data_IF_590504044803
#
_entry.id   IF_590504044803
#
_cell.length_a   1.000
_cell.length_b   1.000
_cell.length_c   1.000
_cell.angle_alpha   90.00
_cell.angle_beta   90.00
_cell.angle_gamma   90.00
#
_symmetry.space_group_name_H-M   'P 1'
#
loop_
_entity.id
_entity.type
_entity.pdbx_description
1 polymer ?
#
# COMPACT_ATOMS: atom_id res chain seq x y z
N UNK A 1 2.07 16.30 -11.28
CA UNK A 1 2.97 15.73 -11.89
C UNK A 1 2.61 14.18 -12.36
N UNK A 2 2.83 13.59 -11.17
CA UNK A 2 2.43 11.79 -11.34
C UNK A 2 0.89 11.58 -11.70
N UNK A 3 0.13 12.50 -11.27
CA UNK A 3 -1.22 12.48 -12.25
C UNK A 3 -1.31 12.17 -13.60
N UNK A 4 -0.35 13.86 -14.05
CA UNK A 4 -0.70 13.66 -15.67
C UNK A 4 0.96 12.71 -16.11
N UNK A 5 1.25 12.31 -15.10
CA UNK A 5 2.21 10.93 -15.89
C UNK A 5 1.11 9.54 -16.28
N UNK A 6 0.40 9.73 -15.49
CA UNK A 6 -0.62 8.43 -15.38
C UNK A 6 -1.45 8.77 -16.65
N UNK A 7 -2.01 9.83 -16.70
CA UNK A 7 -2.90 10.42 -17.65
C UNK A 7 -2.57 9.82 -19.05
N UNK A 8 -1.64 10.76 -19.22
CA UNK A 8 -0.67 10.35 -20.36
C UNK A 8 -0.01 8.50 -20.95
N UNK A 9 0.27 8.39 -19.68
CA UNK A 9 0.31 6.52 -20.34
C UNK A 9 -0.89 5.71 -20.38
N UNK A 10 -2.44 5.95 -20.10
CA UNK A 10 -3.62 6.25 -19.78
C UNK A 10 -3.54 6.00 -21.52
N UNK A 11 -3.42 7.71 -21.76
CA UNK A 11 -4.01 7.73 -23.38
C UNK A 11 -2.81 6.97 -23.98
N UNK A 12 -1.55 7.18 -23.94
CA UNK A 12 -0.94 5.89 -24.79
C UNK A 12 -1.05 4.48 -25.17
N UNK A 13 -2.07 3.87 -23.82
CA UNK A 13 -2.13 2.34 -23.84
C UNK A 13 -3.46 1.69 -24.09
N UNK A 14 -4.53 2.90 -23.59
CA UNK A 14 -5.93 2.68 -23.35
C UNK A 14 -6.74 2.05 -24.41
N UNK A 15 -6.48 2.09 -25.43
CA UNK A 15 -6.92 1.63 -26.51
C UNK A 15 -6.22 0.42 -27.05
N UNK A 16 -5.22 -0.43 -25.85
CA UNK A 16 -4.83 -1.78 -25.84
C UNK A 16 -3.28 -2.00 -27.20
N UNK A 17 -3.14 -0.76 -27.38
CA UNK A 17 -1.64 -0.30 -28.25
C UNK A 17 -0.59 -1.25 -27.57
N UNK A 18 0.42 -2.07 -27.90
CA UNK A 18 1.46 -2.02 -27.71
C UNK A 18 3.10 -1.26 -27.59
N UNK A 19 3.55 -0.60 -26.54
CA UNK A 19 4.59 -0.31 -26.93
C UNK A 19 5.97 -0.67 -25.93
N UNK A 20 7.23 -0.04 -26.65
CA UNK A 20 8.14 -0.34 -25.81
C UNK A 20 8.28 0.63 -24.65
N UNK A 21 9.37 0.30 -23.49
CA UNK A 21 9.34 0.98 -22.41
C UNK A 21 10.09 2.24 -22.55
N UNK A 22 11.09 2.21 -23.57
CA UNK A 22 11.38 3.11 -24.25
C UNK A 22 10.90 4.58 -25.08
N UNK A 23 9.92 4.32 -25.93
CA UNK A 23 8.92 4.61 -26.25
C UNK A 23 8.13 5.51 -25.39
N UNK A 24 6.58 4.60 -24.75
CA UNK A 24 5.96 4.82 -23.77
C UNK A 24 6.98 6.08 -22.70
N UNK A 25 7.92 6.11 -22.44
CA UNK A 25 8.74 6.41 -21.36
C UNK A 25 9.03 8.07 -21.99
N UNK A 26 9.37 7.87 -23.70
CA UNK A 26 10.21 8.96 -24.65
C UNK A 26 8.78 10.02 -24.81
N UNK A 27 7.45 9.50 -25.35
CA UNK A 27 6.43 10.05 -25.72
C UNK A 27 6.05 10.95 -24.32
N UNK A 28 5.43 10.08 -22.99
CA UNK A 28 5.61 10.99 -21.87
C UNK A 28 6.40 11.79 -21.77
N UNK A 29 7.40 12.33 -21.48
CA UNK A 29 8.83 13.00 -21.30
C UNK A 29 7.81 14.39 -22.33
N UNK A 30 7.60 13.79 -23.47
CA UNK A 30 7.89 15.09 -24.88
C UNK A 30 6.25 15.91 -24.71
N UNK A 31 5.43 15.21 -23.92
CA UNK A 31 4.46 16.17 -23.46
C UNK A 31 4.26 16.46 -22.56
N UNK A 32 5.16 16.38 -21.67
CA UNK A 32 5.13 17.16 -19.96
C UNK A 32 6.06 18.22 -20.33
N UNK A 33 7.28 18.04 -21.02
CA UNK A 33 7.96 19.08 -20.70
C UNK A 33 7.38 20.50 -20.84
N UNK A 34 6.47 20.51 -22.07
CA UNK A 34 6.08 22.20 -22.09
C UNK A 34 5.18 22.66 -20.61
N UNK A 35 4.70 21.80 -19.97
CA UNK A 35 3.77 22.29 -18.49
C UNK A 35 5.12 21.81 -17.12
N UNK A 36 5.99 20.42 -17.22
CA UNK A 36 6.66 20.17 -16.30
C UNK A 36 8.43 20.51 -16.75
N UNK A 37 8.90 21.24 -16.91
CA UNK A 37 10.60 21.50 -17.52
C UNK A 37 11.40 20.50 -16.51
N UNK A 38 11.20 20.04 -15.47
CA UNK A 38 11.70 19.29 -14.21
C UNK A 38 11.35 17.78 -14.93
N UNK A 39 10.31 17.59 -15.65
CA UNK A 39 10.12 16.22 -15.52
C UNK A 39 11.28 15.73 -16.43
N UNK A 40 12.09 14.39 -15.61
CA UNK A 40 12.72 13.68 -16.26
C UNK A 40 12.96 12.56 -16.86
N UNK A 41 13.09 11.44 -17.56
CA UNK A 41 13.47 9.82 -18.27
C UNK A 41 13.54 9.73 -16.86
N UNK A 42 13.93 9.53 -16.08
CA UNK A 42 14.57 8.98 -14.52
C UNK A 42 13.09 8.95 -14.08
N UNK A 43 12.37 10.13 -13.28
CA UNK A 43 11.37 10.04 -12.51
C UNK A 43 9.82 9.49 -13.72
N UNK A 44 9.68 9.57 -14.75
CA UNK A 44 8.93 8.97 -15.40
C UNK A 44 9.26 7.29 -15.82
N UNK A 45 10.44 6.94 -15.61
CA UNK A 45 10.96 5.56 -15.76
C UNK A 45 10.48 4.97 -14.27
N UNK A 46 10.49 5.64 -13.41
CA UNK A 46 9.69 5.07 -11.94
C UNK A 46 8.35 4.73 -12.07
N UNK A 47 7.89 5.71 -12.17
CA UNK A 47 5.81 5.71 -12.38
C UNK A 47 5.87 4.36 -13.56
N UNK A 48 6.36 4.48 -14.14
CA UNK A 48 6.42 2.76 -15.03
C UNK A 48 6.61 1.96 -14.69
N UNK A 49 7.98 1.91 -14.26
CA UNK A 49 8.51 0.79 -13.17
C UNK A 49 7.28 0.33 -12.14
N UNK A 50 6.58 1.32 -11.14
CA UNK A 50 5.86 0.77 -10.57
C UNK A 50 4.74 0.33 -10.76
N UNK A 51 3.92 0.48 -12.40
CA UNK A 51 3.28 0.08 -12.74
C UNK A 51 3.54 -1.93 -13.40
N UNK A 52 4.67 -1.47 -13.75
CA UNK A 52 5.54 -2.97 -14.05
C UNK A 52 5.29 -3.99 -12.89
N UNK A 53 6.06 -3.45 -11.36
CA UNK A 53 6.24 -4.09 -10.49
C UNK A 53 4.81 -4.62 -10.45
N UNK A 54 4.07 -4.20 -10.02
CA UNK A 54 1.67 -4.04 -10.04
C UNK A 54 1.49 -4.66 -11.18
N UNK A 55 1.96 -5.38 -12.17
CA UNK A 55 1.76 -6.48 -12.86
C UNK A 55 0.34 -5.57 -13.79
N UNK A 56 0.65 -4.18 -13.79
CA UNK A 56 -0.86 -3.62 -15.11
C UNK A 56 -0.19 -3.95 -16.46
N UNK A 57 1.08 -4.03 -16.45
CA UNK A 57 1.21 -4.87 -18.02
C UNK A 57 1.13 -6.29 -18.51
N UNK A 58 0.87 -6.22 -19.71
CA UNK A 58 1.04 -7.54 -20.46
C UNK A 58 2.38 -7.25 -21.43
N UNK A 59 3.31 -8.27 -21.04
CA UNK A 59 4.82 -7.76 -21.80
C UNK A 59 4.42 -9.22 -22.82
N UNK A 60 5.23 -8.49 -24.22
CA UNK A 60 5.24 -9.62 -25.41
C UNK A 60 6.80 -9.56 -25.80
N UNK A 61 7.52 -10.47 -25.80
CA UNK A 61 8.85 -10.42 -26.42
C UNK A 61 8.41 -10.43 -27.77
N UNK A 62 9.50 -9.82 -28.41
CA UNK A 62 9.62 -9.69 -30.09
C UNK A 62 10.99 -10.00 -30.34
N UNK A 63 11.10 -10.77 -31.34
CA UNK A 63 12.62 -11.17 -31.78
C UNK A 63 13.47 -10.04 -31.77
N UNK A 64 14.09 -9.48 -31.00
CA UNK A 64 14.89 -8.32 -31.12
C UNK A 64 15.14 -7.99 -29.90
N UNK A 65 15.84 -7.26 -29.78
CA UNK A 65 16.29 -6.29 -28.01
C UNK A 65 14.95 -6.00 -27.04
N UNK A 66 13.92 -5.71 -27.35
CA UNK A 66 12.98 -4.44 -27.16
C UNK A 66 11.44 -5.50 -26.76
N UNK A 67 11.14 -5.47 -25.66
CA UNK A 67 10.01 -6.24 -25.25
C UNK A 67 8.61 -4.83 -25.48
N UNK A 68 7.52 -5.55 -25.79
CA UNK A 68 6.30 -4.47 -25.54
C UNK A 68 5.58 -4.67 -24.77
N UNK A 69 4.91 -3.76 -24.18
CA UNK A 69 4.04 -3.57 -23.21
C UNK A 69 2.74 -2.71 -23.67
N UNK A 70 1.89 -3.43 -23.25
CA UNK A 70 0.42 -3.37 -23.07
C UNK A 70 -0.52 -3.71 -22.22
N UNK A 71 -0.70 -2.49 -21.74
CA UNK A 71 -2.28 -1.98 -20.38
C UNK A 71 -3.01 -3.38 -20.37
N UNK A 72 -3.32 -4.22 -19.56
CA UNK A 72 -4.23 -4.98 -19.08
C UNK A 72 -5.50 -4.49 -19.05
N UNK A 73 -6.43 -5.28 -19.79
CA UNK A 73 -8.22 -4.53 -19.27
C UNK A 73 -8.48 -4.20 -18.24
N UNK A 74 -8.41 -4.38 -17.46
CA UNK A 74 -8.88 -4.15 -16.29
C UNK A 74 -8.24 -3.00 -15.27
N UNK A 75 -7.12 -2.70 -16.12
CA UNK A 75 -5.89 -1.12 -15.60
C UNK A 75 -6.43 -0.19 -16.77
N UNK A 76 -7.11 -0.71 -17.68
CA UNK A 76 -7.32 0.77 -18.51
C UNK A 76 -8.26 2.10 -18.35
N UNK A 77 -8.96 2.48 -17.10
CA UNK A 77 -9.05 3.42 -15.99
C UNK A 77 -8.43 4.03 -15.72
N UNK A 78 -8.76 5.50 -15.23
CA UNK A 78 -7.04 6.21 -14.28
C UNK A 78 -7.73 5.85 -13.27
N UNK A 79 -8.45 5.51 -12.46
CA UNK A 79 -8.77 5.25 -11.05
C UNK A 79 -8.22 3.72 -10.78
N UNK A 80 -8.17 2.68 -11.54
CA UNK A 80 -7.61 1.36 -11.31
C UNK A 80 -6.26 1.61 -11.23
N UNK A 81 -5.94 2.61 -12.34
CA UNK A 81 -4.33 2.48 -12.65
C UNK A 81 -3.60 3.36 -11.62
N UNK A 82 -4.36 4.87 -10.90
CA UNK A 82 -3.84 5.30 -9.92
C UNK A 82 -3.87 4.29 -8.95
N UNK A 83 -5.08 3.61 -8.63
CA UNK A 83 -4.82 2.63 -7.28
C UNK A 83 -3.96 1.55 -6.79
N UNK A 84 -3.11 1.41 -8.24
CA UNK A 84 -2.53 -0.12 -8.47
C UNK A 84 -0.53 0.78 -8.42
N UNK A 85 -0.78 2.30 -9.08
CA UNK A 85 0.52 3.32 -8.67
C UNK A 85 0.48 3.28 -7.37
N UNK A 86 -0.20 3.66 -6.73
CA UNK A 86 -0.35 4.35 -5.10
C UNK A 86 -0.10 3.12 -3.86
N UNK A 87 -0.68 1.63 -4.24
CA UNK A 87 -0.76 0.46 -3.78
C UNK A 87 0.50 -0.28 -3.79
N UNK A 88 1.60 0.05 -4.63
CA UNK A 88 2.85 -0.22 -5.14
C UNK A 88 3.76 0.82 -4.38
N UNK A 89 3.24 1.99 -4.17
CA UNK A 89 4.44 2.71 -3.64
C UNK A 89 3.81 2.81 -1.92
N UNK A 90 2.89 2.44 -1.46
CA UNK A 90 2.42 2.22 0.17
C UNK A 90 3.65 0.76 0.32
N UNK A 91 3.46 -0.69 -0.51
CA UNK A 91 3.82 -1.35 0.06
C UNK A 91 5.21 -1.27 0.07
N UNK A 92 6.18 -0.95 -0.87
CA UNK A 92 7.36 -0.29 -1.01
C UNK A 92 8.03 0.21 -0.18
N UNK A 93 7.25 1.23 1.01
CA UNK A 93 7.37 1.99 2.06
C UNK A 93 7.59 1.08 3.23
N UNK A 94 6.63 0.15 2.94
CA UNK A 94 5.93 -0.68 4.32
C UNK A 94 7.38 -1.89 4.05
N UNK A 95 7.43 -2.25 3.13
CA UNK A 95 8.77 -3.25 3.23
C UNK A 95 9.94 -2.63 3.51
N UNK A 96 10.21 -1.13 3.10
CA UNK A 96 11.14 -0.41 3.93
C UNK A 96 10.98 -0.16 5.13
N UNK A 97 10.25 -0.80 6.04
CA UNK A 97 10.07 -0.39 7.72
C UNK A 97 9.24 0.45 7.62
N UNK A 98 8.60 1.60 7.07
CA UNK A 98 8.32 3.13 6.44
C UNK A 98 6.41 2.88 7.75
N UNK A 99 6.91 3.71 8.60
CA UNK A 99 5.09 3.58 9.22
C UNK A 99 4.53 4.88 8.82
N UNK A 100 3.64 5.23 7.78
CA UNK A 100 3.00 6.65 7.61
C UNK A 100 1.75 6.40 7.51
N UNK A 101 1.08 7.51 8.68
CA UNK A 101 0.03 7.45 8.62
C UNK A 101 -1.11 7.82 7.54
N UNK A 102 -2.33 7.23 7.08
CA UNK A 102 -3.28 7.46 5.83
C UNK A 102 -3.21 9.30 5.07
N UNK A 103 -3.80 9.79 6.19
CA UNK A 103 -3.46 11.64 5.89
C UNK A 103 -1.94 12.33 5.83
N UNK A 104 -0.78 11.41 6.37
CA UNK A 104 -0.14 11.71 5.81
C UNK A 104 0.51 11.39 4.29
N UNK A 105 0.11 9.93 3.80
CA UNK A 105 0.06 9.48 2.56
C UNK A 105 -0.70 10.88 1.41
N UNK A 106 -2.05 10.76 1.75
CA UNK A 106 -3.30 11.51 1.15
C UNK A 106 -2.21 12.99 0.59
N UNK A 107 -1.63 13.61 1.77
CA UNK A 107 -1.15 14.51 1.45
C UNK A 107 0.48 14.73 0.90
N UNK A 108 1.43 13.42 0.43
CA UNK A 108 2.41 13.01 0.21
C UNK A 108 1.80 13.03 -1.33
N UNK A 109 0.84 12.26 -1.84
CA UNK A 109 0.75 11.71 -3.21
C UNK A 109 -0.39 12.83 -3.66
N UNK A 110 -1.03 13.70 -3.27
CA UNK A 110 -2.27 14.15 -3.17
C UNK A 110 -1.75 15.99 -3.44
N UNK A 111 -1.46 16.19 -2.12
CA UNK A 111 -1.46 17.73 -1.89
C UNK A 111 -1.92 17.86 -0.97
N UNK A 112 -2.88 17.21 -0.17
CA UNK A 112 -4.32 17.40 0.23
C UNK A 112 -4.59 16.00 1.20
N UNK A 113 -5.53 16.27 2.63
CA UNK A 113 -6.05 15.35 3.34
C UNK A 113 -7.03 14.67 2.66
N UNK A 114 -7.79 15.18 1.73
CA UNK A 114 -8.97 14.30 0.97
C UNK A 114 -8.73 13.24 0.82
N UNK A 115 -7.39 12.46 0.49
CA UNK A 115 -7.78 10.84 -0.30
C UNK A 115 -7.32 10.17 1.24
N UNK A 116 -7.01 10.51 2.13
CA UNK A 116 -7.29 9.37 2.97
C UNK A 116 -7.81 7.89 3.32
N UNK A 117 -9.16 8.19 3.27
CA UNK A 117 -10.12 6.65 3.12
C UNK A 117 -9.66 6.04 2.52
N UNK A 118 -9.22 6.68 0.91
CA UNK A 118 -8.53 6.05 -0.08
C UNK A 118 -7.29 5.20 0.24
N UNK A 119 -6.47 5.95 0.81
CA UNK A 119 -4.79 5.61 1.51
C UNK A 119 -5.28 4.70 2.62
N UNK A 120 -6.33 4.80 3.62
CA UNK A 120 -6.30 3.73 4.23
C UNK A 120 -6.55 2.72 3.78
N UNK A 121 -8.05 2.56 2.85
CA UNK A 121 -7.65 1.07 1.95
C UNK A 121 -7.09 0.34 1.12
N UNK A 122 -5.67 1.36 0.89
CA UNK A 122 -4.88 0.58 0.20
C UNK A 122 -4.07 0.09 1.33
N UNK A 123 -4.02 0.65 2.51
CA UNK A 123 -3.03 0.04 3.77
C UNK A 123 -4.17 -1.21 4.22
N UNK A 124 -5.25 -1.04 4.71
CA UNK A 124 -5.97 -2.44 4.95
C UNK A 124 -6.10 -3.52 3.92
N UNK A 125 -5.46 -3.29 2.43
CA UNK A 125 -5.30 -4.44 1.51
C UNK A 125 -4.13 -4.92 1.85
N UNK A 126 -3.45 -4.14 2.24
CA UNK A 126 -1.93 -4.95 2.28
C UNK A 126 -1.78 -5.43 3.61
N UNK A 127 -2.37 -5.61 4.94
CA UNK A 127 -2.45 -6.05 5.67
C UNK A 127 -3.00 -7.45 5.58
N UNK A 128 -1.78 -8.21 6.69
CA UNK A 128 -1.62 -9.88 6.20
C UNK A 128 -1.93 -10.12 7.43
N UNK A 129 -2.19 -11.59 8.18
CA UNK A 129 -2.06 -12.31 9.18
C UNK A 129 -1.04 -12.18 9.34
N UNK A 130 0.15 -12.06 8.94
CA UNK A 130 2.02 -12.42 8.87
C UNK A 130 2.54 -10.92 9.23
N UNK A 131 1.70 -9.91 8.58
CA UNK A 131 2.18 -8.21 8.99
C UNK A 131 1.65 -8.12 9.92
N UNK A 132 0.26 -8.87 10.48
CA UNK A 132 -0.34 -8.20 12.10
C UNK A 132 0.79 -8.78 12.99
N UNK A 133 1.16 -10.08 13.13
CA UNK A 133 2.15 -10.67 13.66
C UNK A 133 3.82 -9.86 14.24
N UNK A 134 4.04 -9.46 12.80
CA UNK A 134 5.19 -8.98 12.61
C UNK A 134 4.85 -7.09 13.66
N UNK A 135 3.90 -6.79 13.45
CA UNK A 135 3.65 -5.22 13.94
C UNK A 135 3.42 -6.03 15.56
N UNK A 136 3.06 -6.56 15.92
CA UNK A 136 2.95 -6.71 17.67
C UNK A 136 4.01 -7.45 17.87
N UNK A 137 5.26 -8.16 17.31
CA UNK A 137 6.59 -8.37 17.84
C UNK A 137 7.37 -6.80 18.02
N UNK A 138 7.22 -5.77 16.76
CA UNK A 138 7.61 -4.64 16.71
C UNK A 138 7.21 -3.78 17.69
N UNK A 139 5.95 -3.93 18.46
CA UNK A 139 5.45 -3.26 19.45
C UNK A 139 5.61 -3.68 21.09
N UNK A 140 6.13 -5.00 21.20
CA UNK A 140 6.83 -5.65 22.17
C UNK A 140 8.00 -5.07 22.40
N UNK A 141 8.94 -5.18 21.23
CA UNK A 141 9.96 -4.52 21.34
C UNK A 141 10.68 -3.13 21.65
N UNK A 142 9.25 -2.52 21.15
CA UNK A 142 9.24 -0.64 21.39
C UNK A 142 9.41 -0.64 22.49
N UNK A 143 8.51 -1.20 23.69
CA UNK A 143 7.89 -1.04 24.88
C UNK A 143 9.19 -1.62 25.57
N UNK A 144 10.19 -2.62 25.31
CA UNK A 144 10.74 -3.06 26.03
C UNK A 144 12.28 -2.17 25.84
N UNK A 145 11.93 -1.11 24.73
CA UNK A 145 12.96 -0.08 25.18
C UNK A 145 12.37 1.23 25.73
N UNK A 146 11.67 1.49 25.76
CA UNK A 146 10.97 2.69 25.95
C UNK A 146 10.61 2.11 27.62
N UNK A 147 10.53 1.26 28.37
CA UNK A 147 10.41 0.98 30.00
C UNK A 147 9.01 0.57 29.99
N UNK A 148 7.98 1.14 28.57
CA UNK A 148 6.39 0.69 28.74
C UNK A 148 6.03 1.31 29.95
N UNK A 149 5.63 2.71 29.35
CA UNK A 149 5.01 3.46 30.56
C UNK A 149 3.18 3.83 30.57
N UNK A 150 2.74 2.92 29.64
CA UNK A 150 1.21 2.90 29.45
C UNK A 150 0.91 1.36 29.69
N UNK A 151 2.08 0.73 30.31
CA UNK A 151 1.92 -0.76 30.92
C UNK A 151 0.88 -1.70 29.67
N UNK A 152 1.27 -1.71 27.98
CA UNK A 152 0.81 -1.84 27.21
C UNK A 152 1.20 -3.55 26.93
N UNK A 153 2.10 -3.84 27.65
CA UNK A 153 2.82 -5.34 28.19
C UNK A 153 1.50 -6.17 27.99
N UNK A 154 0.85 -5.85 29.25
CA UNK A 154 -0.56 -6.76 29.87
C UNK A 154 -1.04 -6.80 28.48
N UNK A 155 -0.89 -6.49 27.41
CA UNK A 155 -1.80 -6.77 26.38
C UNK A 155 -1.59 -7.32 25.39
N UNK A 156 -0.05 -7.84 25.70
CA UNK A 156 0.38 -9.22 24.74
C UNK A 156 -0.05 -10.70 24.94
N UNK A 157 -0.88 -10.75 25.47
CA UNK A 157 -1.77 -12.46 25.59
C UNK A 157 -2.40 -11.74 24.64
N UNK A 158 -3.40 -11.22 24.78
CA UNK A 158 -4.96 -10.48 23.94
C UNK A 158 -4.15 -10.33 21.92
N UNK A 159 -3.05 -9.99 22.25
CA UNK A 159 -2.40 -9.52 20.99
C UNK A 159 -2.19 -11.34 20.21
N UNK A 160 -1.08 -11.88 21.27
CA UNK A 160 -0.68 -12.89 20.77
C UNK A 160 -1.85 -14.10 20.28
N UNK A 161 -3.29 -14.08 21.12
CA UNK A 161 -4.42 -14.83 20.61
C UNK A 161 -5.11 -14.16 19.24
N UNK A 162 -4.93 -13.03 19.11
CA UNK A 162 -5.00 -12.39 17.55
C UNK A 162 -4.52 -12.29 16.37
N UNK A 163 -3.12 -12.69 16.67
CA UNK A 163 -2.36 -12.80 16.01
C UNK A 163 -2.33 -14.39 15.27
N UNK A 164 -2.88 -15.74 16.04
CA UNK A 164 -2.67 -16.36 15.52
C UNK A 164 -4.45 -17.07 14.79
N UNK A 165 -5.34 -16.30 14.66
CA UNK A 165 -6.78 -16.22 14.00
C UNK A 165 -5.87 -16.01 11.94
N UNK A 166 -6.38 -17.56 11.77
CA UNK A 166 -6.32 -18.37 10.36
C UNK A 166 -7.26 -17.84 9.83
N UNK A 167 -7.35 -16.44 8.81
CA UNK A 167 -8.59 -16.03 7.83
C UNK A 167 -8.69 -16.74 6.88
N UNK A 168 -7.84 -17.99 6.19
CA UNK A 168 -7.64 -18.83 5.04
C UNK A 168 -8.84 -19.51 5.21
N UNK A 169 -9.62 -19.17 3.64
CA UNK A 169 -10.58 -20.33 3.53
C UNK A 169 -10.38 -22.36 3.61
N UNK A 170 -9.05 -22.31 3.77
CA UNK A 170 -8.58 -23.70 3.10
C UNK A 170 -8.47 -23.49 5.38
N UNK A 171 -8.50 -23.10 6.27
CA UNK A 171 -8.45 -23.69 7.65
C UNK A 171 -10.02 -24.09 8.39
N UNK A 172 -9.44 -24.39 8.57
CA UNK A 172 -10.86 -25.57 9.42
C UNK A 172 -11.97 -24.78 10.23
N UNK A 173 -13.25 -24.78 10.40
CA UNK A 173 -13.72 -24.06 10.69
C UNK A 173 -13.79 -23.77 12.29
N UNK A 174 -13.67 -22.23 13.01
CA UNK A 174 -13.59 -22.36 14.76
C UNK A 174 -14.77 -22.70 15.23
N UNK A 175 -14.50 -23.22 16.51
CA UNK A 175 -15.53 -23.20 17.19
C UNK A 175 -15.44 -21.96 18.03
N UNK A 176 -17.09 -22.21 18.44
CA UNK A 176 -17.50 -20.69 18.94
C UNK A 176 -16.96 -20.37 20.39
N UNK A 177 -16.46 -21.59 20.68
CA UNK A 177 -15.41 -20.95 22.00
C UNK A 177 -14.60 -20.44 21.39
N UNK A 178 -13.28 -20.70 20.02
CA UNK A 178 -12.38 -19.74 19.83
C UNK A 178 -12.99 -18.46 19.29
N UNK A 179 -14.07 -18.21 18.59
CA UNK A 179 -14.50 -16.81 18.39
C UNK A 179 -14.95 -15.91 19.12
N UNK A 180 -15.47 -16.47 20.49
CA UNK A 180 -15.66 -15.49 22.04
C UNK A 180 -14.62 -15.28 22.38
N UNK A 181 -13.47 -16.21 22.55
CA UNK A 181 -11.99 -15.38 22.72
C UNK A 181 -11.62 -14.49 21.85
N UNK A 182 -11.34 -14.62 20.64
CA UNK A 182 -10.49 -13.76 19.61
C UNK A 182 -11.66 -12.59 20.18
N UNK A 183 -13.16 -12.34 20.36
CA UNK A 183 -14.08 -11.21 20.25
C UNK A 183 -13.49 -10.59 21.70
N UNK A 184 -13.46 -11.19 23.14
CA UNK A 184 -12.96 -10.61 24.01
C UNK A 184 -11.54 -10.31 23.88
N UNK A 185 -10.63 -10.94 23.33
CA UNK A 185 -8.95 -10.27 23.11
C UNK A 185 -9.14 -9.29 22.52
N UNK A 186 -10.04 -8.72 21.26
CA UNK A 186 -10.24 -7.85 20.31
C UNK A 186 -10.54 -6.56 21.57
N UNK A 187 -11.74 -6.79 22.42
CA UNK A 187 -12.43 -5.46 23.25
C UNK A 187 -10.86 -5.44 24.48
N UNK A 188 -10.38 -6.22 24.99
CA UNK A 188 -9.81 -5.75 26.07
C UNK A 188 -8.27 -5.56 24.90
N UNK A 189 -8.24 -5.36 23.91
CA UNK A 189 -6.92 -4.81 23.27
C UNK A 189 -7.41 -3.39 22.68
N UNK A 190 -8.45 -2.90 22.80
CA UNK A 190 -9.42 -1.70 21.92
C UNK A 190 -9.65 -0.89 23.38
N UNK A 191 -10.18 -1.75 24.71
CA UNK A 191 -10.46 -1.19 25.75
C UNK A 191 -8.61 -0.10 26.32
N UNK A 192 -8.31 -1.37 26.26
CA UNK A 192 -6.27 -0.69 26.53
C UNK A 192 -5.30 0.86 26.07
N UNK A 193 -5.80 0.54 24.33
CA UNK A 193 -5.43 1.28 23.90
C UNK A 193 -6.11 2.92 24.06
N UNK A 194 -7.54 2.35 23.95
CA UNK A 194 -8.36 3.85 24.60
C UNK A 194 -8.44 4.44 25.57
N UNK A 195 -7.65 3.64 26.84
CA UNK A 195 -7.09 4.03 27.80
C UNK A 195 -5.48 4.68 27.94
N UNK A 196 -5.01 4.49 26.95
CA UNK A 196 -3.37 4.92 26.97
C UNK A 196 -3.86 6.33 26.38
N UNK A 197 -4.40 6.06 25.21
CA UNK A 197 -4.69 7.24 24.59
C UNK A 197 -4.86 8.32 25.14
N UNK A 198 -5.98 8.06 26.24
CA UNK A 198 -6.48 9.49 27.10
C UNK A 198 -6.04 9.77 27.91
N UNK A 199 -4.63 8.80 28.78
CA UNK A 199 -3.52 9.22 29.33
C UNK A 199 -2.63 9.80 28.73
N UNK A 200 -2.42 9.90 27.63
CA UNK A 200 -0.88 10.09 27.05
C UNK A 200 -1.29 11.62 26.28
N UNK A 201 -2.99 12.02 26.68
CA UNK A 201 -3.23 13.28 25.64
C UNK A 201 -3.19 13.38 23.98
N UNK A 202 -2.96 12.06 23.71
CA UNK A 202 -2.99 11.53 22.39
C UNK A 202 -4.96 11.65 21.72
N UNK A 203 -5.42 12.69 20.63
CA UNK A 203 -6.56 13.06 20.84
C UNK A 203 -6.71 11.93 19.34
#
# INVERSE_FOLDING_TARGET
MQEEVLRLVLLALEDGSALSRKVLVMFVVQRLEPQFPQASKTSIGHVVQLLYRASCFKVTKRDGDSSLMQLKEEFRTYETLRREHDTQIVQIATEAGLRIAPDQWSSLLYGDAAHKSHMQSIIDKLQTPQSFGQSVQELVIALQRTGDPGKLTCLRPQLDILTNIDPSTESDNPEWSDVVDSLQSAQAVVAGLINFCSLSGIK
#
